data_IF_579552181254
#
_entry.id   IF_579552181254
#
_cell.length_a   1.000
_cell.length_b   1.000
_cell.length_c   1.000
_cell.angle_alpha   90.00
_cell.angle_beta   90.00
_cell.angle_gamma   90.00
#
_symmetry.space_group_name_H-M   'P 1'
#
loop_
_entity.id
_entity.type
_entity.pdbx_description
1 polymer ?
2 water ?
#
# COMPACT_ATOMS: atom_id res chain seq x y z
N UNK A 2 22.19 9.52 -6.68
CA UNK A 2 21.78 9.75 -8.06
C UNK A 2 20.29 10.03 -8.23
N UNK A 3 19.47 9.71 -7.22
CA UNK A 3 18.09 10.21 -7.21
C UNK A 3 17.70 10.67 -5.81
N UNK A 4 17.30 11.94 -5.69
CA UNK A 4 16.78 12.44 -4.42
C UNK A 4 15.26 12.58 -4.50
N UNK A 5 14.58 12.00 -3.52
CA UNK A 5 13.12 11.99 -3.46
C UNK A 5 12.65 12.86 -2.28
N UNK A 6 11.81 13.85 -2.58
CA UNK A 6 11.32 14.76 -1.55
C UNK A 6 9.91 14.41 -1.15
N UNK A 7 9.68 14.24 0.15
CA UNK A 7 8.36 13.84 0.64
C UNK A 7 7.87 14.79 1.70
N UNK A 8 6.60 15.18 1.59
CA UNK A 8 5.95 15.95 2.64
C UNK A 8 4.56 15.36 2.84
N UNK A 9 4.23 14.99 4.07
CA UNK A 9 2.95 14.32 4.32
C UNK A 9 2.41 14.59 5.72
N UNK A 10 1.10 14.39 5.84
CA UNK A 10 0.35 14.64 7.06
C UNK A 10 -0.64 13.50 7.24
N UNK A 11 -0.92 13.15 8.50
CA UNK A 11 -2.00 12.20 8.79
C UNK A 11 -2.78 12.72 9.98
N UNK A 12 -4.07 12.45 9.98
CA UNK A 12 -4.90 12.76 11.13
C UNK A 12 -5.50 11.45 11.58
N UNK A 13 -5.53 11.24 12.89
CA UNK A 13 -6.27 10.10 13.42
C UNK A 13 -6.59 10.28 14.89
N UNK A 14 -7.55 9.50 15.36
CA UNK A 14 -7.91 9.49 16.75
C UNK A 14 -7.49 8.15 17.30
N UNK A 15 -6.65 8.16 18.33
CA UNK A 15 -6.24 6.94 19.03
C UNK A 15 -7.09 6.77 20.29
N UNK A 16 -7.72 5.59 20.45
CA UNK A 16 -8.68 5.34 21.52
C UNK A 16 -8.02 5.07 22.88
N UNK A 17 -7.18 6.00 23.33
CA UNK A 17 -6.64 5.94 24.67
C UNK A 17 -6.43 7.34 25.20
N UNK A 18 -6.29 7.45 26.51
CA UNK A 18 -6.16 8.76 27.17
C UNK A 18 -4.95 9.55 26.68
N UNK A 19 -5.04 10.86 26.84
CA UNK A 19 -3.96 11.74 26.41
C UNK A 19 -2.62 11.37 27.05
N UNK A 20 -2.64 11.12 28.35
CA UNK A 20 -1.41 10.75 29.06
C UNK A 20 -0.76 9.50 28.47
N UNK A 21 -1.56 8.46 28.24
CA UNK A 21 -1.06 7.22 27.63
C UNK A 21 -0.55 7.42 26.21
N UNK A 22 -1.33 8.09 25.39
CA UNK A 22 -0.91 8.34 24.01
C UNK A 22 0.35 9.20 23.96
N UNK A 23 0.40 10.30 24.72
CA UNK A 23 1.60 11.13 24.69
C UNK A 23 2.82 10.34 25.15
N UNK A 24 2.67 9.61 26.25
CA UNK A 24 3.78 8.88 26.83
C UNK A 24 4.39 7.86 25.85
N UNK A 25 3.52 7.23 25.05
CA UNK A 25 3.96 6.29 24.00
C UNK A 25 4.71 6.99 22.87
N UNK A 26 4.11 8.03 22.31
CA UNK A 26 4.69 8.73 21.16
C UNK A 26 5.96 9.50 21.52
N UNK A 27 6.09 9.86 22.81
CA UNK A 27 7.28 10.56 23.29
C UNK A 27 8.45 9.58 23.53
N UNK A 28 8.15 8.29 23.53
CA UNK A 28 9.13 7.24 23.80
C UNK A 28 9.55 6.64 22.44
N UNK A 29 10.65 7.14 21.88
CA UNK A 29 10.98 6.80 20.49
C UNK A 29 11.15 5.30 20.28
N UNK A 30 11.88 4.63 21.17
CA UNK A 30 12.00 3.16 21.01
C UNK A 30 10.65 2.41 21.04
N UNK A 31 9.75 2.79 21.93
CA UNK A 31 8.48 2.08 22.04
C UNK A 31 7.57 2.40 20.84
N UNK A 32 7.54 3.69 20.47
CA UNK A 32 6.86 4.14 19.27
C UNK A 32 7.38 3.40 18.04
N UNK A 33 8.72 3.36 17.92
CA UNK A 33 9.37 2.79 16.74
C UNK A 33 9.05 1.31 16.56
N UNK A 34 8.75 0.63 17.66
CA UNK A 34 8.37 -0.77 17.57
C UNK A 34 7.12 -0.97 16.70
N UNK A 35 6.36 0.10 16.50
CA UNK A 35 5.15 0.04 15.68
C UNK A 35 5.39 0.50 14.25
N UNK A 36 6.63 0.88 13.94
CA UNK A 36 6.95 1.31 12.59
C UNK A 36 7.43 0.11 11.80
N UNK A 37 6.86 -0.12 10.61
CA UNK A 37 7.23 -1.32 9.85
C UNK A 37 8.64 -1.26 9.26
N UNK A 38 9.29 -2.41 9.18
CA UNK A 38 10.53 -2.57 8.43
C UNK A 38 11.69 -1.74 8.94
N UNK A 39 11.74 -1.54 10.26
CA UNK A 39 12.93 -0.94 10.86
C UNK A 39 13.95 -2.03 11.11
N UNK A 40 15.19 -1.80 10.68
CA UNK A 40 16.25 -2.79 10.87
C UNK A 40 16.99 -2.50 12.19
N UNK A 41 17.36 -1.23 12.38
CA UNK A 41 18.04 -0.81 13.61
C UNK A 41 17.50 0.55 14.02
N UNK A 42 17.38 0.74 15.34
CA UNK A 42 17.13 2.06 15.91
C UNK A 42 18.21 2.31 16.96
N UNK A 43 19.24 3.04 16.59
CA UNK A 43 20.38 3.25 17.47
C UNK A 43 20.11 4.39 18.44
N UNK A 44 20.12 4.07 19.72
CA UNK A 44 20.00 5.07 20.77
C UNK A 44 21.32 5.84 20.88
N UNK A 45 21.32 7.11 20.50
CA UNK A 45 22.55 7.91 20.47
C UNK A 45 22.69 8.76 21.74
N UNK A 46 21.75 8.59 22.66
CA UNK A 46 21.70 9.40 23.86
C UNK A 46 21.27 10.82 23.57
N UNK A 47 20.86 11.53 24.61
CA UNK A 47 20.42 12.92 24.49
C UNK A 47 19.27 13.12 23.50
N UNK A 48 18.34 12.17 23.45
CA UNK A 48 17.16 12.30 22.59
C UNK A 48 17.46 12.21 21.11
N UNK A 49 18.60 11.63 20.75
CA UNK A 49 18.94 11.41 19.35
C UNK A 49 18.90 9.94 19.01
N UNK A 50 18.43 9.61 17.81
CA UNK A 50 18.33 8.24 17.35
C UNK A 50 18.66 8.10 15.87
N UNK A 51 19.38 7.03 15.53
CA UNK A 51 19.61 6.72 14.12
C UNK A 51 18.70 5.60 13.69
N UNK A 52 18.00 5.84 12.59
CA UNK A 52 17.11 4.85 12.01
C UNK A 52 17.80 4.19 10.83
N UNK A 53 17.79 2.87 10.81
CA UNK A 53 18.31 2.13 9.65
C UNK A 53 17.18 1.22 9.19
N UNK A 55 15.11 -1.48 6.70
CA UNK A 55 15.51 -2.71 6.03
C UNK A 55 15.97 -2.38 4.60
N UNK A 56 17.00 -3.07 4.14
CA UNK A 56 17.51 -2.80 2.80
C UNK A 56 16.63 -3.43 1.72
N UNK A 57 16.72 -2.90 0.51
CA UNK A 57 16.14 -3.56 -0.66
C UNK A 57 17.07 -3.43 -1.88
N UNK A 58 17.49 -4.55 -2.48
CA UNK A 58 17.19 -5.88 -2.01
C UNK A 58 18.28 -6.92 -2.31
N UNK A 59 19.18 -6.64 -3.25
CA UNK A 59 20.19 -7.64 -3.64
C UNK A 59 21.65 -7.14 -3.72
N UNK A 60 22.50 -7.67 -2.83
CA UNK A 60 23.95 -7.45 -2.87
C UNK A 60 24.34 -6.00 -3.19
N UNK A 61 25.18 -5.82 -4.20
CA UNK A 61 25.76 -4.51 -4.46
C UNK A 61 24.75 -3.50 -4.98
N UNK A 62 23.64 -3.97 -5.54
CA UNK A 62 22.62 -3.08 -6.09
C UNK A 62 21.55 -2.74 -5.08
N UNK A 63 21.67 -3.27 -3.86
CA UNK A 63 20.70 -2.98 -2.82
C UNK A 63 20.84 -1.54 -2.32
N UNK A 64 19.74 -1.00 -1.83
CA UNK A 64 19.72 0.34 -1.26
C UNK A 64 19.16 0.28 0.17
N UNK A 65 19.52 1.25 0.99
CA UNK A 65 19.00 1.28 2.35
C UNK A 65 18.84 2.71 2.84
N UNK A 66 17.68 3.02 3.40
CA UNK A 66 17.45 4.33 4.00
C UNK A 66 18.03 4.38 5.41
N UNK A 67 18.90 5.36 5.65
CA UNK A 67 19.49 5.59 6.98
C UNK A 67 19.43 7.07 7.29
N UNK A 68 18.96 7.43 8.48
CA UNK A 68 18.92 8.82 8.89
C UNK A 68 18.86 8.96 10.40
N UNK A 69 19.29 10.12 10.90
CA UNK A 69 19.30 10.39 12.32
C UNK A 69 18.52 11.67 12.65
N UNK A 70 17.81 11.64 13.77
CA UNK A 70 17.00 12.76 14.21
C UNK A 70 17.20 13.05 15.69
N UNK A 71 17.02 14.31 16.07
CA UNK A 71 16.91 14.69 17.48
C UNK A 71 15.46 14.99 17.82
N UNK A 72 15.00 14.46 18.96
CA UNK A 72 13.60 14.60 19.35
C UNK A 72 13.37 15.57 20.49
N UNK A 73 12.24 16.28 20.45
CA UNK A 73 11.87 17.24 21.48
C UNK A 73 10.39 17.08 21.86
N UNK A 74 10.14 16.79 23.13
CA UNK A 74 8.79 16.53 23.62
C UNK A 74 8.33 17.61 24.59
N UNK A 75 7.11 18.11 24.39
CA UNK A 75 6.54 19.14 25.27
C UNK A 75 5.12 18.72 25.61
N UNK A 76 4.97 18.03 26.73
CA UNK A 76 3.69 17.43 27.09
C UNK A 76 2.61 18.48 27.36
N UNK A 77 3.03 19.61 27.92
CA UNK A 77 2.11 20.72 28.21
C UNK A 77 1.49 21.28 26.94
N UNK A 78 2.32 21.47 25.93
CA UNK A 78 1.89 21.99 24.63
C UNK A 78 1.25 20.91 23.75
N UNK A 79 1.47 19.65 24.08
CA UNK A 79 0.93 18.56 23.29
C UNK A 79 1.63 18.46 21.94
N UNK A 80 2.93 18.68 21.95
CA UNK A 80 3.72 18.62 20.71
C UNK A 80 5.03 17.86 20.91
N UNK A 81 5.37 17.03 19.92
CA UNK A 81 6.63 16.30 19.92
C UNK A 81 7.20 16.59 18.54
N UNK A 82 8.42 17.08 18.47
CA UNK A 82 9.00 17.36 17.15
C UNK A 82 10.33 16.64 16.99
N UNK A 83 10.73 16.45 15.73
CA UNK A 83 12.06 15.92 15.46
C UNK A 83 12.71 16.62 14.28
N UNK A 84 14.03 16.78 14.34
CA UNK A 84 14.76 17.48 13.30
C UNK A 84 15.99 16.67 12.87
N UNK A 85 16.46 16.91 11.65
CA UNK A 85 17.54 16.09 11.08
C UNK A 85 18.90 16.31 11.73
N UNK A 86 19.68 15.23 11.83
CA UNK A 86 21.09 15.37 12.22
C UNK A 86 21.89 15.36 10.93
N UNK A 87 22.48 16.52 10.63
CA UNK A 87 23.21 16.74 9.38
C UNK A 87 24.37 15.75 9.20
N UNK A 88 24.58 15.32 7.97
CA UNK A 88 25.73 14.48 7.62
C UNK A 88 25.64 13.03 8.04
N UNK A 89 24.47 12.60 8.49
CA UNK A 89 24.26 11.22 8.89
C UNK A 89 23.37 10.51 7.88
N UNK A 90 23.89 9.44 7.29
CA UNK A 90 23.11 8.62 6.38
C UNK A 90 22.78 9.30 5.07
N UNK A 91 21.66 8.90 4.48
CA UNK A 91 21.26 9.36 3.15
C UNK A 91 19.86 9.96 3.11
N UNK A 92 19.33 10.28 4.30
CA UNK A 92 18.03 10.91 4.39
C UNK A 92 18.08 12.11 5.31
N UNK A 93 17.22 13.09 5.05
CA UNK A 93 17.12 14.26 5.90
C UNK A 93 15.64 14.35 6.32
N UNK A 94 15.39 14.09 7.60
CA UNK A 94 14.03 13.87 8.07
C UNK A 94 13.66 14.78 9.24
N UNK A 95 12.48 15.38 9.15
CA UNK A 95 11.93 16.15 10.25
C UNK A 95 10.45 15.80 10.38
N UNK A 96 9.84 16.08 11.52
CA UNK A 96 8.43 15.77 11.68
C UNK A 96 7.86 16.24 13.00
N UNK A 97 6.58 15.94 13.24
CA UNK A 97 6.00 16.23 14.54
C UNK A 97 4.74 15.41 14.78
N UNK A 98 4.40 15.26 16.07
CA UNK A 98 3.08 14.83 16.51
C UNK A 98 2.45 16.03 17.20
N UNK A 99 1.17 16.31 16.91
CA UNK A 99 0.42 17.28 17.68
C UNK A 99 -0.77 16.53 18.24
N UNK A 100 -0.96 16.63 19.55
CA UNK A 100 -1.96 15.81 20.23
C UNK A 100 -2.85 16.66 21.10
N UNK A 101 -4.07 16.18 21.29
CA UNK A 101 -4.98 16.80 22.24
C UNK A 101 -6.04 15.82 22.67
N UNK A 102 -6.46 15.96 23.92
CA UNK A 102 -7.48 15.11 24.51
C UNK A 102 -8.80 15.19 23.73
N UNK A 103 -9.42 14.04 23.48
CA UNK A 103 -10.81 14.01 23.03
C UNK A 103 -11.63 13.23 24.04
N UNK A 104 -12.00 13.88 25.14
CA UNK A 104 -12.59 13.20 26.26
C UNK A 104 -11.50 12.52 27.04
N UNK A 105 -11.88 11.60 27.95
CA UNK A 105 -10.95 11.01 28.91
C UNK A 105 -10.18 9.79 28.36
N UNK A 106 -10.67 9.20 27.28
CA UNK A 106 -10.13 7.94 26.77
C UNK A 106 -9.87 7.95 25.27
N UNK A 107 -9.70 9.13 24.68
CA UNK A 107 -9.33 9.22 23.28
C UNK A 107 -8.42 10.42 23.07
N UNK A 108 -7.64 10.37 22.00
CA UNK A 108 -6.70 11.44 21.70
C UNK A 108 -6.69 11.72 20.19
N UNK A 109 -6.87 12.98 19.82
CA UNK A 109 -6.74 13.40 18.43
C UNK A 109 -5.26 13.61 18.16
N UNK A 110 -4.78 13.07 17.04
CA UNK A 110 -3.36 13.09 16.74
C UNK A 110 -3.18 13.57 15.31
N UNK A 111 -2.23 14.49 15.11
CA UNK A 111 -1.83 14.90 13.78
C UNK A 111 -0.36 14.55 13.60
N UNK A 112 -0.05 13.84 12.52
CA UNK A 112 1.32 13.43 12.22
C UNK A 112 1.77 14.25 11.03
N UNK A 113 3.02 14.68 11.05
CA UNK A 113 3.61 15.37 9.89
C UNK A 113 5.04 14.90 9.76
N UNK A 114 5.50 14.68 8.53
CA UNK A 114 6.90 14.41 8.28
C UNK A 114 7.36 14.97 6.95
N UNK A 115 8.54 15.59 6.95
CA UNK A 115 9.20 16.00 5.72
C UNK A 115 10.45 15.17 5.60
N UNK A 116 10.65 14.55 4.45
CA UNK A 116 11.80 13.68 4.29
C UNK A 116 12.43 13.80 2.89
N UNK A 117 13.74 13.97 2.85
CA UNK A 117 14.50 13.97 1.61
C UNK A 117 15.34 12.72 1.66
N UNK A 118 15.17 11.83 0.69
CA UNK A 118 15.90 10.58 0.68
C UNK A 118 16.70 10.46 -0.60
N UNK A 119 18.02 10.32 -0.47
CA UNK A 119 18.89 10.18 -1.63
C UNK A 119 19.25 8.70 -1.80
N UNK A 120 18.92 8.13 -2.95
CA UNK A 120 19.25 6.74 -3.24
C UNK A 120 20.11 6.65 -4.48
N UNK A 121 21.04 5.69 -4.51
CA UNK A 121 21.97 5.50 -5.62
C UNK A 121 21.35 4.72 -6.78
N UNK A 122 20.29 5.25 -7.39
CA UNK A 122 19.72 4.63 -8.58
C UNK A 122 19.91 5.57 -9.76
N UNK A 123 19.87 5.05 -11.00
CA UNK A 123 20.17 5.91 -12.15
C UNK A 123 19.32 7.19 -12.21
N UNK A 124 19.98 8.34 -12.30
CA UNK A 124 19.29 9.63 -12.47
C UNK A 124 18.36 9.63 -13.67
N UNK A 125 18.73 8.91 -14.72
CA UNK A 125 17.83 8.76 -15.88
C UNK A 125 16.43 8.28 -15.47
N UNK A 126 16.34 7.54 -14.37
CA UNK A 126 15.05 6.98 -13.93
C UNK A 126 14.33 7.82 -12.87
N UNK A 127 14.79 9.05 -12.63
CA UNK A 127 14.22 9.92 -11.60
C UNK A 127 12.69 10.01 -11.64
N UNK A 128 12.13 10.40 -12.78
CA UNK A 128 10.68 10.59 -12.89
C UNK A 128 9.91 9.29 -12.74
N UNK A 129 10.46 8.18 -13.23
CA UNK A 129 9.73 6.90 -13.13
C UNK A 129 9.73 6.35 -11.70
N UNK A 130 10.86 6.51 -11.04
CA UNK A 130 11.11 5.85 -9.75
C UNK A 130 10.55 6.64 -8.56
N UNK A 131 10.75 7.95 -8.55
CA UNK A 131 10.37 8.77 -7.40
C UNK A 131 8.93 8.54 -6.91
N UNK A 132 7.96 8.52 -7.83
CA UNK A 132 6.58 8.25 -7.41
C UNK A 132 6.43 6.92 -6.66
N UNK A 133 7.16 5.89 -7.08
CA UNK A 133 7.04 4.60 -6.41
C UNK A 133 7.62 4.63 -5.00
N UNK A 134 8.76 5.29 -4.85
CA UNK A 134 9.39 5.46 -3.56
C UNK A 134 8.49 6.26 -2.60
N UNK A 135 7.87 7.31 -3.12
CA UNK A 135 6.95 8.11 -2.30
C UNK A 135 5.72 7.30 -1.94
N UNK A 136 5.23 6.52 -2.89
CA UNK A 136 4.05 5.69 -2.66
C UNK A 136 4.32 4.66 -1.58
N UNK A 137 5.51 4.05 -1.64
CA UNK A 137 5.89 3.06 -0.65
C UNK A 137 6.04 3.70 0.73
N UNK A 138 6.58 4.92 0.76
CA UNK A 138 6.75 5.62 2.02
C UNK A 138 5.39 5.95 2.62
N UNK A 139 4.45 6.38 1.79
CA UNK A 139 3.10 6.64 2.29
C UNK A 139 2.46 5.36 2.85
N UNK A 140 2.74 4.24 2.20
CA UNK A 140 2.22 2.95 2.66
C UNK A 140 2.74 2.60 4.06
N UNK A 141 4.06 2.74 4.25
CA UNK A 141 4.70 2.51 5.54
C UNK A 141 4.07 3.36 6.63
N UNK A 142 3.86 4.64 6.33
CA UNK A 142 3.25 5.55 7.29
C UNK A 142 1.80 5.15 7.61
N UNK A 143 1.02 4.77 6.59
CA UNK A 143 -0.34 4.31 6.83
C UNK A 143 -0.32 3.15 7.82
N UNK A 144 0.60 2.21 7.62
CA UNK A 144 0.73 1.04 8.49
C UNK A 144 1.10 1.43 9.94
N UNK A 145 2.05 2.32 10.06
CA UNK A 145 2.43 2.90 11.34
C UNK A 145 1.22 3.48 12.07
N UNK A 147 -1.95 2.80 11.62
CA UNK A 147 -2.87 1.73 11.98
C UNK A 147 -2.37 0.91 13.17
N UNK A 148 -1.08 0.61 13.19
CA UNK A 148 -0.49 -0.08 14.33
C UNK A 148 -0.65 0.74 15.62
N UNK A 149 -0.34 2.02 15.55
CA UNK A 149 -0.47 2.89 16.74
C UNK A 149 -1.91 2.93 17.26
N UNK A 150 -2.87 2.93 16.32
CA UNK A 150 -4.28 3.00 16.67
C UNK A 150 -4.73 1.76 17.48
N UNK A 151 -4.01 0.67 17.32
CA UNK A 151 -4.29 -0.58 18.03
C UNK A 151 -3.33 -0.85 19.17
N UNK A 152 -2.47 0.11 19.53
CA UNK A 152 -1.42 -0.15 20.49
C UNK A 152 -1.93 -0.32 21.92
N UNK A 153 -3.13 0.19 22.19
CA UNK A 153 -3.66 0.22 23.56
C UNK A 153 -4.79 -0.78 23.83
N UNK A 154 -5.00 -1.69 22.89
CA UNK A 154 -6.04 -2.71 23.03
C UNK A 154 -6.26 -3.31 24.44
N UNK A 155 -5.26 -3.89 25.15
CA UNK A 155 -3.85 -4.14 24.84
C UNK A 155 -2.99 -3.60 26.00
N UNK A 156 -2.62 -4.48 26.91
CA UNK A 156 -1.91 -4.09 28.13
C UNK A 156 -0.52 -3.53 27.82
N UNK A 157 0.24 -4.26 27.01
CA UNK A 157 1.55 -3.81 26.55
C UNK A 157 1.36 -2.92 25.33
N UNK A 158 1.98 -1.73 25.35
CA UNK A 158 1.77 -0.75 24.30
C UNK A 158 2.87 -0.75 23.24
N UNK A 159 3.77 -1.72 23.31
CA UNK A 159 4.78 -1.91 22.27
C UNK A 159 4.23 -2.81 21.16
N UNK B 2 -14.36 -9.09 -32.57
CA UNK B 2 -15.37 -9.91 -33.24
C UNK B 2 -15.88 -11.07 -32.40
N UNK B 3 -15.29 -11.28 -31.22
CA UNK B 3 -15.86 -12.22 -30.25
C UNK B 3 -15.93 -11.55 -28.88
N UNK B 4 -17.09 -11.58 -28.25
CA UNK B 4 -17.19 -11.11 -26.89
C UNK B 4 -17.42 -12.26 -25.91
N UNK B 5 -16.52 -12.35 -24.93
CA UNK B 5 -16.54 -13.39 -23.93
C UNK B 5 -17.00 -12.78 -22.61
N UNK B 6 -18.06 -13.32 -22.03
CA UNK B 6 -18.58 -12.81 -20.76
C UNK B 6 -18.11 -13.70 -19.61
N UNK B 7 -17.47 -13.10 -18.62
CA UNK B 7 -16.96 -13.84 -17.47
C UNK B 7 -17.59 -13.33 -16.20
N UNK B 8 -17.95 -14.26 -15.32
CA UNK B 8 -18.33 -13.88 -13.98
C UNK B 8 -17.76 -14.93 -13.02
N UNK B 9 -17.02 -14.47 -12.03
CA UNK B 9 -16.37 -15.42 -11.13
C UNK B 9 -16.24 -14.92 -9.70
N UNK B 10 -16.00 -15.87 -8.80
CA UNK B 10 -15.85 -15.63 -7.37
C UNK B 10 -14.73 -16.51 -6.82
N UNK B 11 -14.02 -16.01 -5.83
CA UNK B 11 -13.03 -16.79 -5.10
C UNK B 11 -13.18 -16.49 -3.64
N UNK B 12 -13.04 -17.53 -2.81
CA UNK B 12 -12.94 -17.34 -1.37
C UNK B 12 -11.55 -17.73 -0.89
N UNK B 13 -10.98 -16.94 0.00
CA UNK B 13 -9.76 -17.37 0.66
C UNK B 13 -9.75 -16.85 2.09
N UNK B 14 -8.93 -17.46 2.92
CA UNK B 14 -8.64 -16.83 4.18
C UNK B 14 -7.17 -16.53 4.28
N UNK B 15 -6.88 -15.32 4.70
CA UNK B 15 -5.51 -14.83 4.81
C UNK B 15 -5.14 -14.67 6.27
N UNK B 16 -4.02 -15.30 6.69
CA UNK B 16 -3.57 -15.28 8.08
C UNK B 16 -2.91 -13.96 8.49
N UNK B 17 -3.55 -12.83 8.21
CA UNK B 17 -3.07 -11.54 8.68
C UNK B 17 -4.25 -10.69 9.13
N UNK B 18 -3.95 -9.63 9.87
CA UNK B 18 -4.97 -8.76 10.46
C UNK B 18 -5.78 -8.03 9.39
N UNK B 19 -6.98 -7.60 9.75
CA UNK B 19 -7.85 -6.86 8.86
C UNK B 19 -7.16 -5.61 8.27
N UNK B 20 -6.46 -4.85 9.10
CA UNK B 20 -5.78 -3.64 8.63
C UNK B 20 -4.74 -3.93 7.56
N UNK B 21 -3.92 -4.96 7.78
CA UNK B 21 -2.91 -5.38 6.81
C UNK B 21 -3.51 -5.84 5.50
N UNK B 22 -4.56 -6.65 5.59
CA UNK B 22 -5.16 -7.25 4.40
C UNK B 22 -5.92 -6.18 3.62
N UNK B 23 -6.85 -5.50 4.28
CA UNK B 23 -7.56 -4.39 3.66
C UNK B 23 -6.62 -3.38 3.01
N UNK B 24 -5.57 -2.96 3.72
CA UNK B 24 -4.71 -1.89 3.21
C UNK B 24 -3.92 -2.30 1.94
N UNK B 25 -3.47 -3.55 1.87
CA UNK B 25 -2.81 -4.02 0.66
C UNK B 25 -3.82 -4.05 -0.50
N UNK B 26 -4.98 -4.65 -0.25
CA UNK B 26 -5.99 -4.81 -1.29
C UNK B 26 -6.53 -3.48 -1.80
N UNK B 27 -6.55 -2.47 -0.93
CA UNK B 27 -7.06 -1.17 -1.34
C UNK B 27 -6.00 -0.36 -2.09
N UNK B 28 -4.76 -0.83 -2.05
CA UNK B 28 -3.65 -0.11 -2.67
C UNK B 28 -3.43 -0.70 -4.06
N UNK B 29 -4.05 -0.08 -5.05
CA UNK B 29 -4.08 -0.75 -6.36
C UNK B 29 -2.67 -1.07 -6.92
N UNK B 30 -1.75 -0.09 -6.95
CA UNK B 30 -0.42 -0.41 -7.44
C UNK B 30 0.29 -1.53 -6.65
N UNK B 31 0.17 -1.54 -5.34
CA UNK B 31 0.80 -2.63 -4.58
C UNK B 31 0.11 -3.96 -4.81
N UNK B 32 -1.22 -3.93 -4.82
CA UNK B 32 -2.01 -5.12 -5.11
C UNK B 32 -1.68 -5.65 -6.52
N UNK B 33 -1.66 -4.76 -7.50
CA UNK B 33 -1.38 -5.11 -8.90
C UNK B 33 0.01 -5.72 -9.10
N UNK B 34 0.95 -5.41 -8.23
CA UNK B 34 2.29 -5.99 -8.33
C UNK B 34 2.22 -7.52 -8.28
N UNK B 35 1.14 -8.03 -7.72
CA UNK B 35 0.99 -9.48 -7.55
C UNK B 35 0.12 -10.15 -8.61
N UNK B 36 -0.39 -9.36 -9.56
CA UNK B 36 -1.22 -9.92 -10.64
C UNK B 36 -0.33 -10.32 -11.81
N UNK B 37 -0.49 -11.56 -12.31
CA UNK B 37 0.42 -12.05 -13.36
C UNK B 37 0.16 -11.46 -14.73
N UNK B 38 1.23 -11.33 -15.52
CA UNK B 38 1.16 -10.93 -16.92
C UNK B 38 0.61 -9.53 -17.15
N UNK B 39 0.81 -8.64 -16.19
CA UNK B 39 0.53 -7.22 -16.42
C UNK B 39 1.67 -6.54 -17.19
N UNK B 40 1.33 -5.96 -18.34
CA UNK B 40 2.29 -5.22 -19.16
C UNK B 40 2.44 -3.80 -18.61
N UNK B 41 1.32 -3.18 -18.25
CA UNK B 41 1.35 -1.85 -17.65
C UNK B 41 0.11 -1.54 -16.81
N UNK B 42 0.30 -0.79 -15.75
CA UNK B 42 -0.81 -0.24 -14.97
C UNK B 42 -0.75 1.28 -15.03
N UNK B 43 -1.76 1.91 -15.63
CA UNK B 43 -1.71 3.36 -15.79
C UNK B 43 -2.54 4.10 -14.75
N UNK B 44 -1.90 5.02 -14.03
CA UNK B 44 -2.58 5.84 -13.04
C UNK B 44 -3.36 6.94 -13.76
N UNK B 45 -4.67 6.73 -13.90
CA UNK B 45 -5.54 7.72 -14.55
C UNK B 45 -5.96 8.83 -13.60
N UNK B 46 -5.50 8.76 -12.35
CA UNK B 46 -5.87 9.71 -11.32
C UNK B 46 -7.25 9.42 -10.76
N UNK B 47 -7.54 9.96 -9.58
CA UNK B 47 -8.86 9.81 -8.99
C UNK B 47 -9.17 8.34 -8.68
N UNK B 48 -8.14 7.62 -8.25
CA UNK B 48 -8.24 6.20 -7.91
C UNK B 48 -8.78 5.34 -9.07
N UNK B 49 -8.49 5.79 -10.30
CA UNK B 49 -8.73 4.98 -11.51
C UNK B 49 -7.41 4.52 -12.14
N UNK B 50 -7.44 3.35 -12.78
CA UNK B 50 -6.24 2.77 -13.37
C UNK B 50 -6.62 2.00 -14.64
N UNK B 51 -5.75 2.07 -15.65
CA UNK B 51 -5.92 1.22 -16.83
C UNK B 51 -4.96 0.04 -16.75
N UNK B 52 -5.49 -1.15 -16.98
CA UNK B 52 -4.71 -2.37 -16.99
C UNK B 52 -4.44 -2.73 -18.44
N UNK B 53 -3.17 -2.97 -18.77
CA UNK B 53 -2.81 -3.47 -20.10
C UNK B 53 -2.09 -4.81 -19.91
N UNK B 55 -0.30 -8.50 -21.01
CA UNK B 55 0.65 -8.92 -22.04
C UNK B 55 -0.15 -9.42 -23.23
N UNK B 56 0.31 -9.07 -24.43
CA UNK B 56 -0.42 -9.47 -25.63
C UNK B 56 -0.21 -10.93 -26.00
N UNK B 57 -1.07 -11.41 -26.89
CA UNK B 57 -0.90 -12.70 -27.59
C UNK B 57 -1.63 -12.56 -28.92
N UNK B 58 -1.01 -12.91 -30.05
CA UNK B 58 0.36 -13.35 -30.12
C UNK B 58 1.24 -12.28 -30.72
N UNK B 59 1.37 -12.22 -32.05
CA UNK B 59 2.37 -11.34 -32.67
C UNK B 59 1.92 -10.44 -33.84
N UNK B 60 2.71 -9.38 -34.08
CA UNK B 60 2.49 -8.42 -35.16
C UNK B 60 1.07 -7.86 -35.22
N UNK B 61 0.51 -7.74 -36.43
CA UNK B 61 -0.78 -7.09 -36.58
C UNK B 61 -1.98 -7.98 -36.24
N UNK B 62 -1.72 -9.26 -35.98
CA UNK B 62 -2.79 -10.17 -35.59
C UNK B 62 -2.80 -10.45 -34.09
N UNK B 63 -1.96 -9.74 -33.33
CA UNK B 63 -1.90 -9.94 -31.89
C UNK B 63 -3.16 -9.43 -31.21
N UNK B 64 -3.52 -10.06 -30.10
CA UNK B 64 -4.63 -9.57 -29.29
C UNK B 64 -4.13 -9.22 -27.89
N UNK B 65 -4.78 -8.26 -27.26
CA UNK B 65 -4.33 -7.78 -25.97
C UNK B 65 -5.51 -7.28 -25.15
N UNK B 66 -5.69 -7.82 -23.95
CA UNK B 66 -6.76 -7.31 -23.09
C UNK B 66 -6.33 -5.97 -22.46
N UNK B 67 -7.16 -4.95 -22.64
CA UNK B 67 -6.93 -3.62 -22.05
C UNK B 67 -8.22 -3.14 -21.44
N UNK B 68 -8.18 -2.68 -20.18
CA UNK B 68 -9.40 -2.17 -19.57
C UNK B 68 -9.11 -1.21 -18.41
N UNK B 69 -10.03 -0.29 -18.15
CA UNK B 69 -9.82 0.65 -17.05
C UNK B 69 -10.97 0.63 -16.07
N UNK B 70 -10.66 0.78 -14.78
CA UNK B 70 -11.64 0.74 -13.71
C UNK B 70 -11.42 1.87 -12.72
N UNK B 71 -12.51 2.35 -12.14
CA UNK B 71 -12.43 3.25 -11.01
C UNK B 71 -12.63 2.46 -9.72
N UNK B 72 -11.76 2.67 -8.75
CA UNK B 72 -11.76 1.97 -7.48
C UNK B 72 -12.34 2.80 -6.33
N UNK B 73 -13.09 2.14 -5.46
CA UNK B 73 -13.65 2.82 -4.29
C UNK B 73 -13.48 1.93 -3.08
N UNK B 74 -12.83 2.47 -2.05
CA UNK B 74 -12.57 1.73 -0.81
C UNK B 74 -13.44 2.23 0.34
N UNK B 75 -14.07 1.28 1.04
CA UNK B 75 -14.84 1.59 2.24
C UNK B 75 -14.42 0.68 3.37
N UNK B 76 -13.45 1.12 4.16
CA UNK B 76 -12.87 0.26 5.19
C UNK B 76 -13.86 -0.04 6.33
N UNK B 77 -14.72 0.92 6.63
CA UNK B 77 -15.75 0.67 7.63
C UNK B 77 -16.64 -0.49 7.19
N UNK B 78 -16.96 -0.56 5.91
CA UNK B 78 -17.85 -1.60 5.39
C UNK B 78 -17.16 -2.90 4.98
N UNK B 79 -15.83 -2.90 4.96
CA UNK B 79 -15.10 -4.08 4.53
C UNK B 79 -15.34 -4.36 3.06
N UNK B 80 -15.38 -3.31 2.25
CA UNK B 80 -15.59 -3.52 0.83
C UNK B 80 -14.73 -2.58 -0.01
N UNK B 81 -14.17 -3.14 -1.09
CA UNK B 81 -13.43 -2.37 -2.08
C UNK B 81 -14.04 -2.76 -3.41
N UNK B 82 -14.48 -1.78 -4.20
CA UNK B 82 -15.18 -2.09 -5.45
C UNK B 82 -14.51 -1.40 -6.64
N UNK B 83 -14.66 -1.98 -7.81
CA UNK B 83 -14.23 -1.29 -9.01
C UNK B 83 -15.30 -1.32 -10.10
N UNK B 84 -15.42 -0.20 -10.80
CA UNK B 84 -16.43 0.01 -11.82
C UNK B 84 -15.71 0.29 -13.12
N UNK B 85 -16.29 -0.15 -14.25
CA UNK B 85 -15.62 0.08 -15.53
C UNK B 85 -15.64 1.54 -15.99
N UNK B 86 -14.58 1.96 -16.65
CA UNK B 86 -14.54 3.28 -17.28
C UNK B 86 -14.93 3.07 -18.74
N UNK B 87 -16.06 3.64 -19.15
CA UNK B 87 -16.60 3.37 -20.47
C UNK B 87 -15.67 3.92 -21.55
N UNK B 88 -15.53 3.17 -22.64
CA UNK B 88 -14.74 3.62 -23.78
C UNK B 88 -13.26 3.29 -23.74
N UNK B 89 -12.77 2.73 -22.62
CA UNK B 89 -11.34 2.41 -22.50
C UNK B 89 -11.00 0.96 -22.82
N UNK B 90 -10.09 0.77 -23.77
CA UNK B 90 -9.64 -0.56 -24.11
C UNK B 90 -10.75 -1.38 -24.73
N UNK B 91 -10.66 -2.70 -24.54
CA UNK B 91 -11.61 -3.62 -25.17
C UNK B 91 -12.26 -4.56 -24.16
N UNK B 92 -12.17 -4.20 -22.88
CA UNK B 92 -12.81 -4.99 -21.84
C UNK B 92 -13.66 -4.07 -20.97
N UNK B 93 -14.72 -4.62 -20.39
CA UNK B 93 -15.56 -3.90 -19.43
C UNK B 93 -15.59 -4.70 -18.15
N UNK B 94 -14.95 -4.16 -17.12
CA UNK B 94 -14.64 -4.92 -15.93
C UNK B 94 -15.16 -4.27 -14.67
N UNK B 95 -15.78 -5.09 -13.83
CA UNK B 95 -16.23 -4.66 -12.52
C UNK B 95 -15.89 -5.75 -11.52
N UNK B 96 -15.86 -5.39 -10.24
CA UNK B 96 -15.58 -6.38 -9.22
C UNK B 96 -15.53 -5.80 -7.82
N UNK B 97 -15.13 -6.65 -6.86
CA UNK B 97 -15.00 -6.20 -5.49
C UNK B 97 -14.20 -7.17 -4.64
N UNK B 98 -13.66 -6.65 -3.54
CA UNK B 98 -13.19 -7.47 -2.43
C UNK B 98 -14.16 -7.22 -1.29
N UNK B 99 -14.51 -8.29 -0.58
CA UNK B 99 -15.35 -8.17 0.60
C UNK B 99 -14.60 -8.84 1.74
N UNK B 100 -14.31 -8.08 2.80
CA UNK B 100 -13.45 -8.59 3.85
C UNK B 100 -14.19 -8.68 5.18
N UNK B 101 -13.87 -9.71 5.96
CA UNK B 101 -14.44 -9.85 7.30
C UNK B 101 -13.40 -10.41 8.26
N UNK B 102 -13.21 -9.76 9.40
CA UNK B 102 -12.23 -10.23 10.36
C UNK B 102 -12.61 -11.62 10.88
N UNK B 103 -11.64 -12.53 10.91
CA UNK B 103 -11.82 -13.81 11.59
C UNK B 103 -10.85 -13.83 12.78
N UNK B 104 -11.14 -13.00 13.78
CA UNK B 104 -10.22 -12.80 14.88
C UNK B 104 -9.23 -11.70 14.52
N UNK B 105 -8.30 -11.45 15.42
CA UNK B 105 -7.39 -10.32 15.28
C UNK B 105 -6.27 -10.53 14.25
N UNK B 106 -5.96 -11.78 13.93
CA UNK B 106 -4.88 -12.08 13.01
C UNK B 106 -5.27 -12.95 11.82
N UNK B 107 -6.56 -12.99 11.51
CA UNK B 107 -7.02 -13.69 10.32
C UNK B 107 -8.13 -12.88 9.66
N UNK B 108 -8.16 -12.91 8.34
CA UNK B 108 -9.12 -12.13 7.58
C UNK B 108 -9.70 -12.99 6.49
N UNK B 109 -11.03 -13.09 6.44
CA UNK B 109 -11.69 -13.78 5.35
C UNK B 109 -11.88 -12.82 4.18
N UNK B 110 -11.65 -13.31 2.98
CA UNK B 110 -11.76 -12.44 1.80
C UNK B 110 -12.58 -13.09 0.69
N UNK B 111 -13.51 -12.33 0.13
CA UNK B 111 -14.25 -12.77 -1.06
C UNK B 111 -13.95 -11.88 -2.26
N UNK B 112 -13.53 -12.50 -3.36
CA UNK B 112 -13.19 -11.80 -4.61
C UNK B 112 -14.29 -12.06 -5.62
N UNK B 113 -14.74 -11.02 -6.29
CA UNK B 113 -15.74 -11.16 -7.34
C UNK B 113 -15.31 -10.30 -8.49
N UNK B 114 -15.45 -10.82 -9.70
CA UNK B 114 -15.27 -9.98 -10.88
C UNK B 114 -16.24 -10.36 -11.98
N UNK B 115 -16.84 -9.35 -12.61
CA UNK B 115 -17.56 -9.53 -13.87
C UNK B 115 -16.76 -8.86 -14.97
N UNK B 116 -16.55 -9.57 -16.07
CA UNK B 116 -15.72 -9.06 -17.16
C UNK B 116 -16.29 -9.42 -18.52
N UNK B 117 -16.45 -8.41 -19.38
CA UNK B 117 -16.81 -8.63 -20.77
C UNK B 117 -15.63 -8.26 -21.65
N UNK B 118 -15.05 -9.25 -22.31
CA UNK B 118 -13.82 -9.06 -23.07
C UNK B 118 -14.10 -9.24 -24.56
N UNK B 119 -13.82 -8.21 -25.33
CA UNK B 119 -14.07 -8.23 -26.76
C UNK B 119 -12.74 -8.42 -27.45
N UNK B 120 -12.59 -9.53 -28.16
CA UNK B 120 -11.31 -9.85 -28.78
C UNK B 120 -11.46 -9.86 -30.29
N UNK B 121 -10.45 -9.33 -30.99
CA UNK B 121 -10.61 -9.24 -32.43
C UNK B 121 -10.18 -10.54 -33.12
N UNK B 122 -11.02 -11.57 -33.01
CA UNK B 122 -10.83 -12.82 -33.74
C UNK B 122 -12.12 -13.07 -34.52
N UNK B 123 -12.04 -13.81 -35.64
CA UNK B 123 -13.25 -14.10 -36.42
C UNK B 123 -14.36 -14.73 -35.57
N UNK B 124 -15.59 -14.26 -35.76
CA UNK B 124 -16.71 -14.69 -34.92
C UNK B 124 -17.02 -16.17 -35.11
N UNK B 125 -16.57 -16.72 -36.24
CA UNK B 125 -16.66 -18.16 -36.49
C UNK B 125 -16.17 -18.94 -35.25
N UNK B 126 -15.25 -18.33 -34.51
CA UNK B 126 -14.52 -19.02 -33.44
C UNK B 126 -15.13 -18.87 -32.05
N UNK B 127 -16.24 -18.16 -31.95
CA UNK B 127 -16.83 -17.89 -30.63
C UNK B 127 -16.98 -19.13 -29.74
N UNK B 128 -17.61 -20.18 -30.25
CA UNK B 128 -17.90 -21.33 -29.39
C UNK B 128 -16.65 -22.06 -28.89
N UNK B 129 -15.63 -22.14 -29.74
CA UNK B 129 -14.39 -22.80 -29.35
C UNK B 129 -13.50 -21.91 -28.47
N UNK B 130 -13.40 -20.64 -28.83
CA UNK B 130 -12.44 -19.74 -28.20
C UNK B 130 -12.93 -19.16 -26.88
N UNK B 131 -14.23 -18.99 -26.71
CA UNK B 131 -14.76 -18.47 -25.44
C UNK B 131 -14.29 -19.24 -24.20
N UNK B 132 -14.46 -20.56 -24.18
CA UNK B 132 -14.02 -21.31 -23.00
C UNK B 132 -12.51 -21.18 -22.77
N UNK B 133 -11.75 -20.99 -23.84
CA UNK B 133 -10.30 -20.86 -23.74
C UNK B 133 -9.91 -19.55 -23.05
N UNK B 134 -10.48 -18.45 -23.52
CA UNK B 134 -10.31 -17.15 -22.88
C UNK B 134 -10.72 -17.24 -21.40
N UNK B 135 -11.83 -17.91 -21.13
CA UNK B 135 -12.32 -18.04 -19.76
C UNK B 135 -11.34 -18.82 -18.89
N UNK B 136 -10.83 -19.94 -19.42
CA UNK B 136 -9.86 -20.76 -18.73
C UNK B 136 -8.63 -19.95 -18.32
N UNK B 137 -8.13 -19.15 -19.26
CA UNK B 137 -6.93 -18.37 -19.01
C UNK B 137 -7.20 -17.27 -17.98
N UNK B 138 -8.36 -16.62 -18.11
CA UNK B 138 -8.74 -15.56 -17.17
C UNK B 138 -8.85 -16.12 -15.76
N UNK B 139 -9.46 -17.30 -15.62
CA UNK B 139 -9.52 -17.97 -14.33
C UNK B 139 -8.15 -18.39 -13.80
N UNK B 140 -7.26 -18.79 -14.71
CA UNK B 140 -5.90 -19.18 -14.32
C UNK B 140 -5.12 -17.97 -13.79
N UNK B 141 -5.28 -16.82 -14.44
CA UNK B 141 -4.69 -15.57 -13.95
C UNK B 141 -5.21 -15.21 -12.56
N UNK B 142 -6.52 -15.28 -12.37
CA UNK B 142 -7.11 -14.97 -11.07
C UNK B 142 -6.59 -15.95 -10.00
N UNK B 143 -6.48 -17.23 -10.36
CA UNK B 143 -5.98 -18.21 -9.40
C UNK B 143 -4.55 -17.86 -8.96
N UNK B 144 -3.73 -17.48 -9.93
CA UNK B 144 -2.35 -17.12 -9.64
C UNK B 144 -2.28 -15.84 -8.81
N UNK B 145 -3.16 -14.90 -9.10
CA UNK B 145 -3.32 -13.70 -8.28
C UNK B 145 -3.61 -14.07 -6.83
N UNK B 147 -3.07 -16.75 -5.19
CA UNK B 147 -1.91 -17.43 -4.60
C UNK B 147 -0.75 -16.48 -4.32
N UNK B 148 -0.53 -15.52 -5.21
CA UNK B 148 0.53 -14.53 -5.01
C UNK B 148 0.25 -13.62 -3.82
N UNK B 149 -1.00 -13.23 -3.67
CA UNK B 149 -1.42 -12.36 -2.58
C UNK B 149 -1.25 -13.11 -1.26
N UNK B 150 -1.72 -14.35 -1.22
CA UNK B 150 -1.67 -15.13 0.00
C UNK B 150 -0.22 -15.30 0.46
N UNK B 151 0.68 -15.48 -0.49
CA UNK B 151 2.11 -15.61 -0.19
C UNK B 151 2.77 -14.27 0.15
N UNK B 152 2.20 -13.18 -0.36
CA UNK B 152 2.70 -11.83 -0.06
C UNK B 152 2.43 -11.44 1.40
N UNK B 153 1.52 -12.16 2.04
CA UNK B 153 1.23 -11.93 3.45
C UNK B 153 2.03 -12.88 4.35
N UNK B 154 3.32 -13.04 4.04
CA UNK B 154 4.20 -13.90 4.82
C UNK B 154 5.51 -13.19 5.17
#
# INVERSE_FOLDING_TARGET
XAITVSIELNRDLEIPASYDEVFDLLADVPKSASHFPKVDKLVDLGNNAYRWEXEKVGVDKHAIQSVYACTYHADKEAGKITWSPIKGEGNGVVSGSWTLSAKGDNATAVKFQTSAELTVPLPSLLKLAISPVIKHEFNSLVDTYXANLKKAFLEHHHHHH
XAITVSIELNRDLEIPASYDEVFDLLADVPKSASHFPKVDKLVDLGNNAYRWEXEKVGVDKHAIQSVYACTYHADKEAGKITWSPIKGEGNGVVSGSWTLSAKGDNATAVKFQTSAELTVPLPSLLKLAISPVIKHEFNSLVDTYXANLKKAFLEHHHHHH
#
